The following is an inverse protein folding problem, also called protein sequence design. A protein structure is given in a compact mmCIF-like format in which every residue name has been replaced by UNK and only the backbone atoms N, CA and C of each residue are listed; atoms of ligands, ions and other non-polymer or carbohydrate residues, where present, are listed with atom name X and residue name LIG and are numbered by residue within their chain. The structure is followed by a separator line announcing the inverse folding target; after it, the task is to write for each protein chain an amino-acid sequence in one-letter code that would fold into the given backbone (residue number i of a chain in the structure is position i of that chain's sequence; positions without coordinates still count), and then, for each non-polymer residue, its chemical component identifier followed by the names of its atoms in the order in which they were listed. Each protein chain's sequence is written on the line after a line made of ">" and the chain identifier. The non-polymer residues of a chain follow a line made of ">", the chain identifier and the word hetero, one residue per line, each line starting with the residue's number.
data_IF_933313499946
#
_entry.id   IF_933313499946
#
_cell.length_a   1.000
_cell.length_b   1.000
_cell.length_c   1.000
_cell.angle_alpha   90.00
_cell.angle_beta   90.00
_cell.angle_gamma   90.00
#
_symmetry.space_group_name_H-M   'P 1'
#
loop_
_entity.id
_entity.type
_entity.pdbx_description
1 polymer ?
#
# COMPACT_ATOMS: atom_id res chain seq x y z
N UNK A 1 -17.48 8.71 -7.96
CA UNK A 1 -16.55 7.45 -7.63
C UNK A 1 -16.16 8.35 -6.72
N UNK A 2 -15.74 8.14 -5.43
CA UNK A 2 -15.01 8.81 -4.60
C UNK A 2 -13.79 7.88 -4.03
N UNK A 3 -12.75 9.02 -4.60
CA UNK A 3 -11.09 7.82 -3.56
C UNK A 3 -11.55 7.64 -2.60
N UNK A 4 -11.21 6.40 -1.57
CA UNK A 4 -10.66 6.98 -0.17
C UNK A 4 -9.53 7.06 0.39
N UNK A 5 -8.54 5.82 -1.00
CA UNK A 5 -7.20 5.86 -0.59
C UNK A 5 -5.92 6.19 -1.31
N UNK A 6 -5.44 6.66 -1.34
CA UNK A 6 -3.84 6.95 -1.80
C UNK A 6 -3.23 5.45 -1.83
N UNK A 7 -2.53 4.85 -2.84
CA UNK A 7 -1.34 3.67 -2.92
C UNK A 7 -0.56 3.98 -3.73
N UNK A 8 1.01 4.31 -2.59
CA UNK A 8 2.04 4.99 -3.52
C UNK A 8 3.21 3.19 -3.23
N UNK A 9 3.46 2.72 -4.22
CA UNK A 9 4.15 1.67 -4.40
C UNK A 9 5.29 1.68 -5.76
N UNK A 10 6.61 1.92 -4.90
CA UNK A 10 7.97 1.94 -5.63
C UNK A 10 7.61 3.20 -6.46
N UNK A 11 7.46 4.35 -6.16
CA UNK A 11 7.13 5.84 -6.61
C UNK A 11 6.20 5.70 -7.31
N UNK A 12 5.28 4.67 -7.61
CA UNK A 12 4.05 4.93 -8.37
C UNK A 12 2.42 5.34 -7.58
N UNK A 13 2.05 6.00 -7.98
CA UNK A 13 0.87 6.32 -6.80
C UNK A 13 -0.33 5.99 -7.66
N UNK A 14 -1.13 5.76 -7.14
CA UNK A 14 -2.31 5.03 -7.29
C UNK A 14 -3.58 5.46 -6.72
N UNK A 15 -4.58 6.05 -6.79
CA UNK A 15 -5.77 5.98 -6.70
C UNK A 15 -6.75 4.80 -6.08
N UNK A 16 -7.37 4.85 -5.31
CA UNK A 16 -7.86 3.67 -5.59
C UNK A 16 -9.86 4.35 -4.22
N UNK A 17 -10.59 3.52 -4.87
CA UNK A 17 -12.06 3.16 -4.06
C UNK A 17 -12.24 2.82 -2.57
N UNK A 18 -11.73 1.71 -2.63
CA UNK A 18 -11.74 1.31 -1.35
C UNK A 18 -10.60 0.52 -1.18
N UNK A 19 -10.45 -0.65 0.30
CA UNK A 19 -9.33 -1.06 0.35
C UNK A 19 -9.13 -2.54 -0.35
N UNK A 20 -10.61 -2.78 -1.07
CA UNK A 20 -10.44 -4.73 -1.29
C UNK A 20 -9.85 -3.98 -3.31
N UNK A 21 -9.61 -2.91 -3.61
CA UNK A 21 -8.86 -2.20 -4.49
C UNK A 21 -7.31 -2.26 -4.26
N UNK A 22 -7.20 -1.49 -3.47
CA UNK A 22 -5.95 -1.62 -3.25
C UNK A 22 -5.39 -2.71 -2.82
N UNK A 23 -6.22 -3.81 -2.09
CA UNK A 23 -5.56 -5.18 -1.56
C UNK A 23 -4.96 -6.41 -3.33
N UNK A 24 -6.16 -5.75 -4.48
CA UNK A 24 -6.15 -6.13 -6.02
C UNK A 24 -5.04 -5.16 -6.62
N UNK A 25 -4.60 -4.70 -6.35
CA UNK A 25 -3.12 -4.13 -6.68
C UNK A 25 -2.32 -4.53 -6.07
N UNK A 26 -1.66 -4.58 -4.75
CA UNK A 26 -0.72 -4.80 -4.05
C UNK A 26 -0.31 -6.54 -4.72
N UNK A 27 -1.63 -6.95 -5.01
CA UNK A 27 -2.00 -8.48 -5.05
C UNK A 27 -0.68 -8.83 -6.41
N UNK A 28 -1.29 -7.90 -7.99
CA UNK A 28 -0.66 -7.88 -9.14
C UNK A 28 0.71 -7.79 -9.01
N UNK A 29 1.32 -6.64 -7.66
CA UNK A 29 2.59 -6.43 -7.65
C UNK A 29 3.45 -7.98 -7.39
N UNK A 30 4.67 -7.90 -7.88
CA UNK A 30 5.62 -9.56 -7.93
C UNK A 30 6.42 -9.07 -6.59
N UNK A 31 6.59 -10.11 -5.79
CA UNK A 31 7.06 -9.82 -4.49
C UNK A 31 8.85 -9.75 -4.76
N UNK A 32 9.37 -9.85 -5.64
CA UNK A 32 10.54 -9.57 -6.45
C UNK A 32 10.81 -8.63 -6.76
N UNK A 33 9.72 -7.74 -6.87
CA UNK A 33 10.08 -6.19 -6.51
C UNK A 33 10.64 -5.65 -5.15
N UNK A 34 10.31 -6.43 -4.43
CA UNK A 34 10.24 -5.69 -2.79
C UNK A 34 11.58 -6.15 -2.17
N UNK A 35 11.72 -7.21 -2.94
CA UNK A 35 14.08 -7.68 -3.33
C UNK A 35 14.75 -6.76 -3.65
N UNK A 36 14.45 -5.99 -4.93
CA UNK A 36 15.25 -5.21 -5.70
C UNK A 36 15.10 -3.61 -5.53
N UNK A 37 14.17 -3.55 -5.08
CA UNK A 37 13.76 -1.79 -4.64
C UNK A 37 13.22 -1.41 -3.11
N UNK A 38 13.67 -0.35 -2.77
CA UNK A 38 13.85 0.01 -1.37
C UNK A 38 11.62 -0.43 -0.74
N UNK A 39 11.45 -1.02 -0.33
CA UNK A 39 10.09 -0.95 0.69
C UNK A 39 9.54 0.27 1.49
N UNK A 40 10.60 1.04 2.18
CA UNK A 40 10.82 2.22 2.59
C UNK A 40 9.77 3.53 2.17
N UNK A 41 9.67 3.24 0.48
CA UNK A 41 9.03 4.19 -0.25
C UNK A 41 7.42 3.29 -0.53
N UNK A 42 6.64 2.60 0.03
CA UNK A 42 6.14 2.12 -0.14
C UNK A 42 4.99 2.01 0.87
N UNK A 43 3.95 2.81 1.17
CA UNK A 43 2.71 3.50 1.96
C UNK A 43 1.14 3.57 1.28
N UNK A 44 0.18 3.18 2.76
CA UNK A 44 -1.11 3.55 1.62
C UNK A 44 -1.36 4.73 2.59
N UNK A 45 -2.61 5.84 1.96
CA UNK A 45 -3.00 7.03 2.55
C UNK A 45 -4.31 6.86 2.38
N UNK A 46 -5.36 7.10 3.59
CA UNK A 46 -6.11 7.36 3.48
C UNK A 46 -6.62 8.91 3.41
N UNK A 47 -7.71 9.08 2.01
CA UNK A 47 -7.60 10.35 2.07
C UNK A 47 -8.78 10.88 2.36
N UNK A 48 -9.32 10.46 3.47
CA UNK A 48 -10.35 11.20 4.43
C UNK A 48 -9.82 11.78 5.49
N UNK A 49 -8.73 11.06 6.39
CA UNK A 49 -8.34 11.49 7.59
C UNK A 49 -6.70 11.68 7.61
N UNK A 50 -6.16 11.47 6.06
CA UNK A 50 -4.94 11.68 5.98
C UNK A 50 -4.14 10.78 7.05
N UNK A 51 -4.66 9.69 7.07
CA UNK A 51 -3.82 9.01 7.69
C UNK A 51 -2.82 7.85 6.96
N UNK A 52 -1.58 7.80 7.16
CA UNK A 52 -0.14 6.87 6.61
C UNK A 52 -0.44 5.83 7.08
N UNK A 53 -0.40 4.55 6.61
CA UNK A 53 -0.11 3.66 6.70
C UNK A 53 0.82 2.79 6.01
N UNK A 54 2.06 2.00 6.58
CA UNK A 54 3.32 1.35 6.12
C UNK A 54 2.69 0.02 5.42
N UNK A 55 3.08 -0.05 4.17
CA UNK A 55 3.50 -0.98 3.21
C UNK A 55 4.71 -2.10 3.94
N UNK A 56 4.53 -3.57 4.23
CA UNK A 56 6.00 -4.44 4.24
C UNK A 56 5.52 -5.43 2.85
N UNK A 57 6.54 -6.36 3.05
CA UNK A 57 6.48 -7.92 2.21
C UNK A 57 6.90 -8.55 2.75
N UNK A 58 5.61 -9.66 2.85
CA UNK A 58 6.14 -10.86 3.43
C UNK A 58 6.61 -12.34 2.38
N UNK A 59 6.69 -13.84 2.90
CA UNK A 59 6.84 -14.82 1.74
C UNK A 59 5.40 -14.57 1.15
N UNK A 60 4.11 -14.22 1.36
CA UNK A 60 2.69 -14.37 0.84
C UNK A 60 2.57 -13.13 -0.10
N UNK A 61 3.01 -11.97 0.59
CA UNK A 61 3.17 -10.92 -0.61
C UNK A 61 2.76 -9.63 0.22
N UNK A 62 2.32 -8.33 -0.42
CA UNK A 62 2.05 -6.72 0.68
C UNK A 62 1.24 -6.98 1.29
N UNK A 63 1.44 -6.29 2.43
CA UNK A 63 0.65 -6.43 3.86
C UNK A 63 0.54 -4.93 3.97
N UNK A 64 -0.52 -4.40 4.33
CA UNK A 64 -0.92 -2.90 5.39
C UNK A 64 -0.44 -3.35 6.30
N UNK A 65 0.68 -2.81 7.26
CA UNK A 65 1.27 -2.98 8.74
C UNK A 65 0.16 -1.29 9.27
N UNK A 66 -0.64 -1.76 10.09
CA UNK A 66 -1.66 -0.94 10.78
C UNK A 66 -0.65 -0.48 12.25
N UNK A 67 0.19 0.80 12.15
CA UNK A 67 0.71 1.06 13.25
C UNK A 67 -0.39 1.34 14.22
N UNK A 68 -0.37 0.23 15.15
CA UNK A 68 -1.05 0.04 16.16
C UNK A 68 -0.02 1.29 17.41
N UNK A 69 -0.32 2.41 17.12
CA UNK A 69 0.01 3.20 18.15
C UNK A 69 -0.06 2.75 19.37
N UNK A 70 1.18 2.66 19.86
CA UNK A 70 1.44 2.64 21.39
C UNK A 70 0.83 2.27 22.47
#
# INVERSE_FOLDING_TARGET
>A
MEFEYKLVMFGFPALCEDLSEVQSRIRQIPIERAQVETLEQCYLIELKTGKNFAIKCDEKGYFIEECEGY
#
